data_IF_329515965518
#
_entry.id   IF_329515965518
#
_cell.length_a   1.000
_cell.length_b   1.000
_cell.length_c   1.000
_cell.angle_alpha   90.00
_cell.angle_beta   90.00
_cell.angle_gamma   90.00
#
_symmetry.space_group_name_H-M   'P 1'
#
loop_
_entity.id
_entity.type
_entity.pdbx_description
1 polymer ?
#
# COMPACT_ATOMS: atom_id res chain seq x y z
N UNK A 1 8.25 -6.57 -7.11
CA UNK A 1 8.71 -6.40 -6.24
C UNK A 1 7.47 -5.80 -5.11
N UNK A 2 6.83 -5.00 -4.94
CA UNK A 2 4.94 -4.95 -4.49
C UNK A 2 4.74 -6.21 -4.69
N UNK A 3 5.08 -7.06 -5.77
CA UNK A 3 4.24 -8.43 -5.80
C UNK A 3 4.89 -9.47 -4.89
N UNK A 4 5.82 -8.88 -4.18
CA UNK A 4 6.80 -10.22 -3.57
C UNK A 4 6.01 -10.12 -2.23
N UNK A 5 5.41 -8.53 -1.65
CA UNK A 5 4.83 -8.47 -0.68
C UNK A 5 3.46 -8.78 -1.01
N UNK A 6 2.48 -8.91 -2.16
CA UNK A 6 1.09 -9.71 -2.23
C UNK A 6 1.70 -10.85 -2.25
N UNK A 7 2.77 -11.56 -2.79
CA UNK A 7 2.73 -12.79 -2.43
C UNK A 7 2.41 -13.11 -1.06
N UNK A 8 3.11 -12.83 -0.11
CA UNK A 8 3.15 -13.09 1.34
C UNK A 8 2.05 -13.01 1.83
N UNK A 9 1.26 -11.89 1.71
CA UNK A 9 0.32 -11.73 2.22
C UNK A 9 -1.52 -12.26 1.88
N UNK A 10 -0.99 -12.91 0.30
CA UNK A 10 -1.82 -13.68 -0.15
C UNK A 10 -1.69 -15.57 -0.20
N UNK A 11 -0.52 -15.85 0.57
CA UNK A 11 -0.32 -17.10 0.72
C UNK A 11 0.70 -17.14 2.00
N UNK A 12 0.63 -16.55 2.97
CA UNK A 12 0.96 -16.19 4.03
C UNK A 12 1.04 -17.56 4.98
N UNK A 13 0.00 -19.14 4.82
CA UNK A 13 0.13 -20.17 5.25
C UNK A 13 1.36 -20.95 4.58
N UNK A 14 1.67 -20.69 3.54
CA UNK A 14 2.65 -21.03 2.15
C UNK A 14 4.35 -20.36 2.20
N UNK A 15 4.39 -19.44 2.15
CA UNK A 15 4.94 -18.56 2.31
C UNK A 15 5.94 -17.26 3.32
N UNK A 16 7.22 -18.23 3.54
CA UNK A 16 7.90 -17.49 5.01
C UNK A 16 7.46 -16.19 4.92
N UNK A 17 7.26 -15.54 6.13
CA UNK A 17 7.48 -13.85 6.93
C UNK A 17 8.72 -13.03 5.97
N UNK A 18 9.75 -13.82 5.81
CA UNK A 18 10.97 -12.71 5.19
C UNK A 18 10.90 -12.51 3.96
N UNK A 19 9.80 -13.23 2.74
CA UNK A 19 9.18 -12.83 1.93
C UNK A 19 9.19 -11.23 2.03
N UNK A 20 8.63 -10.76 2.36
CA UNK A 20 7.70 -9.50 2.95
C UNK A 20 8.88 -8.84 3.32
N UNK A 21 10.14 -8.82 3.94
CA UNK A 21 10.86 -8.15 4.01
C UNK A 21 11.36 -7.13 2.82
N UNK A 22 12.03 -7.67 1.90
CA UNK A 22 12.04 -7.49 0.76
C UNK A 22 11.09 -6.40 0.10
N UNK A 23 9.86 -6.27 -0.29
CA UNK A 23 8.93 -4.85 -0.39
C UNK A 23 8.78 -3.71 -0.01
N UNK A 24 9.17 -3.29 1.45
CA UNK A 24 9.04 -2.62 2.13
C UNK A 24 9.88 -1.40 1.99
N UNK A 25 11.64 -1.47 1.37
CA UNK A 25 11.96 -0.83 1.09
C UNK A 25 11.78 -0.19 -0.55
N UNK A 26 10.49 -0.87 -1.46
CA UNK A 26 9.88 -0.78 -2.56
C UNK A 26 8.88 0.47 -2.50
N UNK A 27 8.22 0.73 -1.26
CA UNK A 27 7.69 1.54 -1.27
C UNK A 27 7.96 2.99 -0.83
N UNK A 28 9.29 2.92 -0.41
CA UNK A 28 10.10 4.34 -0.28
C UNK A 28 10.81 4.82 -1.73
N UNK A 29 11.42 3.76 -2.41
CA UNK A 29 11.37 4.12 -3.95
C UNK A 29 10.31 4.75 -4.63
N UNK A 30 9.15 4.21 -4.64
CA UNK A 30 7.79 4.87 -5.12
C UNK A 30 7.65 5.88 -4.66
N UNK A 31 7.73 6.28 -3.54
CA UNK A 31 7.78 7.62 -3.05
C UNK A 31 8.68 8.77 -3.09
N UNK A 32 10.23 8.24 -3.35
CA UNK A 32 11.30 9.47 -3.83
C UNK A 32 10.85 9.34 -5.34
N UNK A 33 10.17 8.31 -6.16
CA UNK A 33 9.87 8.58 -7.53
C UNK A 33 9.14 9.76 -7.82
N UNK A 34 8.62 9.52 -7.10
CA UNK A 34 7.23 10.41 -6.66
C UNK A 34 7.15 11.69 -6.29
N UNK A 35 8.00 11.97 -5.88
CA UNK A 35 8.99 13.20 -5.17
C UNK A 35 9.53 13.95 -6.57
N UNK A 36 10.53 13.17 -7.23
CA UNK A 36 11.39 13.55 -8.13
C UNK A 36 10.48 13.66 -9.47
N UNK A 37 9.35 13.09 -9.47
CA UNK A 37 8.14 13.46 -10.61
C UNK A 37 7.26 14.82 -10.24
N UNK A 38 6.84 15.35 -8.92
CA UNK A 38 6.57 16.14 -8.39
C UNK A 38 7.05 17.76 -8.87
N UNK A 39 8.61 17.50 -8.07
CA UNK A 39 9.60 18.51 -8.48
C UNK A 39 9.90 18.70 -10.14
N UNK A 40 9.70 17.79 -11.39
CA UNK A 40 10.26 18.14 -12.52
C UNK A 40 8.76 18.20 -13.18
N UNK A 41 7.54 18.05 -12.63
CA UNK A 41 6.66 18.24 -13.71
C UNK A 41 5.88 19.83 -13.40
N UNK A 42 5.83 20.10 -14.43
CA UNK A 42 4.68 21.67 -15.01
C UNK A 42 3.94 21.57 -14.08
N UNK A 43 3.19 20.67 -14.51
CA UNK A 43 1.44 20.24 -14.33
C UNK A 43 1.20 19.61 -13.17
N UNK A 44 1.64 19.97 -11.92
CA UNK A 44 1.24 19.23 -10.53
C UNK A 44 -0.29 18.24 -10.41
N UNK A 45 -0.80 19.52 -10.91
CA UNK A 45 -2.47 18.89 -10.74
C UNK A 45 -2.66 17.66 -11.64
N UNK A 46 -2.66 17.54 -13.08
CA UNK A 46 -2.61 16.51 -13.66
C UNK A 46 -1.88 15.29 -13.26
N UNK A 47 -0.44 15.88 -12.87
CA UNK A 47 -0.16 14.43 -11.91
C UNK A 47 -0.64 14.10 -10.76
N UNK A 48 -1.36 14.79 -10.10
CA UNK A 48 -2.00 13.99 -8.83
C UNK A 48 -3.62 13.40 -9.81
N UNK A 49 -3.79 13.88 -10.56
CA UNK A 49 -5.38 13.05 -11.27
C UNK A 49 -4.69 12.19 -11.59
N UNK A 50 -3.59 12.16 -12.51
CA UNK A 50 -3.37 10.27 -13.02
C UNK A 50 -3.34 9.40 -11.72
N UNK A 51 -2.70 9.62 -10.79
CA UNK A 51 -2.52 8.99 -9.59
C UNK A 51 -4.20 8.70 -8.76
N UNK A 52 -5.07 9.48 -8.90
CA UNK A 52 -6.10 9.23 -8.06
C UNK A 52 -6.96 8.62 -9.37
N UNK A 53 -6.69 8.40 -10.76
CA UNK A 53 -7.57 7.66 -11.69
C UNK A 53 -7.06 6.31 -11.34
N UNK A 54 -5.36 6.29 -11.21
CA UNK A 54 -4.89 4.89 -10.83
C UNK A 54 -5.88 4.53 -9.31
N UNK A 55 -6.15 5.02 -8.31
CA UNK A 55 -6.68 4.59 -6.97
C UNK A 55 -8.04 4.30 -7.49
N UNK A 56 -9.04 4.52 -8.56
CA UNK A 56 -9.83 4.42 -8.74
C UNK A 56 -10.18 3.22 -9.67
N UNK A 57 -9.44 2.87 -10.98
CA UNK A 57 -9.07 2.04 -11.26
C UNK A 57 -8.61 0.25 -11.02
N UNK A 58 -7.96 1.30 -9.90
CA UNK A 58 -7.26 -0.06 -8.83
C UNK A 58 -8.68 -0.61 -7.82
N UNK A 59 -9.49 0.48 -7.15
CA UNK A 59 -10.72 0.14 -6.81
C UNK A 59 -11.63 -0.52 -7.18
N UNK A 60 -12.15 -0.19 -8.52
CA UNK A 60 -12.87 -1.02 -8.97
C UNK A 60 -12.58 -1.77 -9.76
N UNK A 61 -11.59 -2.30 -9.84
CA UNK A 61 -11.27 -3.28 -11.09
C UNK A 61 -11.17 -4.57 -9.19
N UNK A 62 -10.76 -3.88 -8.52
CA UNK A 62 -10.60 -5.24 -7.19
C UNK A 62 -12.17 -5.50 -7.11
N UNK A 63 -13.00 -4.45 -6.61
CA UNK A 63 -14.25 -4.45 -6.24
C UNK A 63 -14.87 -5.81 -7.51
N UNK A 64 -14.74 -5.98 -8.96
CA UNK A 64 -15.16 -6.16 -10.43
C UNK A 64 -14.89 -7.67 -9.82
N UNK A 65 -13.23 -7.96 -9.50
CA UNK A 65 -12.44 -9.15 -9.80
C UNK A 65 -12.71 -9.99 -8.35
N UNK A 66 -13.00 -9.55 -6.61
CA UNK A 66 -13.71 -9.95 -5.92
C UNK A 66 -15.37 -10.29 -5.88
N UNK A 67 -16.12 -9.38 -7.07
CA UNK A 67 -17.28 -10.17 -7.24
C UNK A 67 -17.56 -11.42 -8.29
N UNK A 68 -16.71 -11.90 -9.21
CA UNK A 68 -16.84 -12.97 -9.66
C UNK A 68 -15.55 -13.95 -8.73
N UNK A 69 -14.44 -13.34 -7.83
CA UNK A 69 -13.83 -14.72 -7.11
C UNK A 69 -13.58 -14.23 -5.73
N UNK A 70 -14.80 -14.14 -5.39
CA UNK A 70 -14.93 -14.24 -4.12
C UNK A 70 -13.76 -15.30 -2.49
N UNK A 71 -12.53 -14.82 -2.18
CA UNK A 71 -12.10 -15.22 -1.36
C UNK A 71 -12.40 -15.44 0.02
N UNK A 72 -13.36 -15.82 0.64
CA UNK A 72 -13.92 -15.22 2.44
C UNK A 72 -13.86 -13.65 2.38
N UNK A 73 -13.74 -13.34 3.43
CA UNK A 73 -13.54 -12.09 3.90
C UNK A 73 -12.69 -11.54 3.67
N UNK A 74 -11.70 -11.72 2.61
CA UNK A 74 -10.20 -11.42 2.51
C UNK A 74 -10.67 -9.50 1.42
N UNK A 75 -10.32 -8.76 2.36
CA UNK A 75 -10.76 -7.23 1.72
C UNK A 75 -9.27 -6.75 1.42
N UNK A 76 -8.64 -7.24 0.23
CA UNK A 76 -7.41 -6.11 -0.54
C UNK A 76 -7.35 -4.81 0.02
N UNK A 77 -7.85 -4.57 0.83
CA UNK A 77 -7.60 -2.69 1.25
C UNK A 77 -6.19 -1.87 0.60
N UNK A 78 -5.43 -2.77 0.24
CA UNK A 78 -3.87 -2.14 0.18
C UNK A 78 -4.15 -1.56 -1.46
N UNK A 79 -3.98 -0.15 -1.54
CA UNK A 79 -4.02 0.80 -2.88
C UNK A 79 -2.78 1.65 -2.85
N UNK A 80 -1.93 1.49 -2.88
CA UNK A 80 -0.51 2.32 -2.94
C UNK A 80 -1.09 3.36 -4.03
N UNK A 81 -1.94 3.84 -5.19
CA UNK A 81 -1.62 4.93 -5.37
C UNK A 81 -2.76 6.32 -4.60
N UNK A 82 -2.93 5.41 -3.24
CA UNK A 82 -3.76 6.27 -2.49
C UNK A 82 -2.93 6.92 -1.83
N UNK A 83 -1.73 6.26 -1.11
CA UNK A 83 -0.75 6.56 -0.25
C UNK A 83 -0.13 8.05 -1.65
N UNK A 84 0.32 7.18 -2.42
CA UNK A 84 0.71 8.16 -3.75
C UNK A 84 0.75 9.07 -3.81
N UNK A 85 -0.81 9.67 -3.82
CA UNK A 85 -1.95 10.43 -4.33
C UNK A 85 -1.75 11.32 -3.40
N UNK A 86 -1.97 10.42 -1.64
CA UNK A 86 -1.74 11.93 -0.96
C UNK A 86 -0.55 12.22 -0.34
N UNK A 87 0.93 11.88 -0.75
CA UNK A 87 1.90 11.93 -0.22
C UNK A 87 2.20 13.10 -0.74
N UNK A 88 1.67 13.32 -2.31
CA UNK A 88 1.91 14.13 -3.60
C UNK A 88 0.65 15.57 -3.09
N UNK A 89 0.06 14.82 -2.97
CA UNK A 89 -1.26 16.21 -2.66
C UNK A 89 -0.70 16.63 -1.20
N UNK A 90 0.31 15.91 -0.10
CA UNK A 90 1.11 17.16 0.93
C UNK A 90 1.67 18.28 0.52
N UNK A 91 2.97 17.06 -0.46
CA UNK A 91 4.16 18.29 -1.21
C UNK A 91 3.43 19.16 -1.90
N UNK A 92 1.98 19.03 -2.47
CA UNK A 92 1.33 20.36 -3.35
C UNK A 92 1.38 21.17 -2.03
N UNK A 93 0.43 20.57 -1.10
CA UNK A 93 0.17 21.73 0.30
C UNK A 93 1.71 22.55 0.64
N UNK A 94 2.77 21.40 0.67
CA UNK A 94 3.87 22.34 1.24
C UNK A 94 4.75 23.59 0.03
N UNK A 95 4.51 23.05 -1.09
CA UNK A 95 4.71 24.28 -2.30
C UNK A 95 4.17 25.68 -2.01
N UNK A 96 2.76 25.84 -1.64
CA UNK A 96 2.12 27.11 -1.57
C UNK A 96 3.03 27.83 -0.26
N UNK A 97 3.22 26.74 1.05
CA UNK A 97 4.00 27.35 2.14
C UNK A 97 5.37 28.18 1.63
N UNK A 98 5.83 26.92 0.83
CA UNK A 98 7.41 27.72 0.52
C UNK A 98 7.21 28.69 -0.13
N UNK A 99 6.12 29.13 -1.06
CA UNK A 99 6.16 30.16 -2.11
C UNK A 99 5.17 31.15 -1.13
N UNK A 100 4.56 30.81 -0.23
CA UNK A 100 4.16 32.36 0.94
C UNK A 100 5.19 32.33 1.50
N UNK A 101 6.01 31.47 2.43
CA UNK A 101 7.40 32.28 3.00
C UNK A 101 8.19 33.12 1.69
N UNK A 102 7.86 32.47 1.03
CA UNK A 102 9.01 33.91 0.00
C UNK A 102 8.66 34.90 -0.38
N UNK A 103 7.19 34.76 -0.66
CA UNK A 103 6.63 35.86 -0.75
C UNK A 103 5.65 36.82 -0.16
N UNK A 104 6.37 36.14 1.21
CA UNK A 104 5.57 37.01 2.80
C UNK A 104 4.32 37.20 2.91
N UNK A 105 3.53 36.29 1.88
CA UNK A 105 2.05 36.23 1.90
C UNK A 105 1.14 35.23 2.89
N UNK A 106 0.59 35.44 3.87
CA UNK A 106 0.23 34.78 4.82
C UNK A 106 -1.36 34.07 4.22
N UNK A 107 -1.71 34.38 3.37
CA UNK A 107 -2.77 34.01 2.51
C UNK A 107 -2.06 32.69 1.45
N UNK A 108 -1.14 32.81 0.93
CA UNK A 108 -0.52 31.56 0.45
C UNK A 108 -0.10 30.55 1.58
N UNK A 109 0.12 30.84 2.22
CA UNK A 109 0.04 29.70 3.85
C UNK A 109 -0.90 29.27 3.89
N UNK A 110 -1.84 30.53 4.69
CA UNK A 110 -2.94 29.97 4.58
C UNK A 110 -3.37 28.59 3.68
N UNK A 111 -3.61 28.62 2.41
CA UNK A 111 -4.12 27.91 1.43
C UNK A 111 -3.11 26.74 1.64
N UNK A 112 -2.00 26.43 1.48
CA UNK A 112 -1.10 25.45 1.74
C UNK A 112 -1.01 24.44 3.29
N UNK A 113 -1.86 25.57 4.36
CA UNK A 113 -1.94 24.78 5.78
C UNK A 113 -3.37 24.00 5.01
N UNK A 114 -4.33 24.80 4.45
CA UNK A 114 -6.11 24.10 4.42
C UNK A 114 -5.41 22.45 3.42
N UNK A 115 -4.88 23.14 2.38
CA UNK A 115 -4.42 22.00 1.57
C UNK A 115 -3.86 20.64 1.83
N UNK A 116 -2.72 20.87 3.47
CA UNK A 116 -2.40 19.77 4.08
C UNK A 116 -3.70 19.25 4.66
N UNK A 117 -4.31 20.00 5.85
CA UNK A 117 -5.95 19.56 6.02
C UNK A 117 -6.79 18.69 5.52
N UNK A 118 -7.36 19.19 4.62
CA UNK A 118 -8.02 18.30 4.06
C UNK A 118 -7.96 16.88 4.10
N UNK A 119 -6.77 16.73 3.69
CA UNK A 119 -7.41 14.92 3.84
C UNK A 119 -7.55 14.68 5.09
N UNK A 120 -6.62 15.00 6.18
CA UNK A 120 -7.19 14.50 7.87
C UNK A 120 -8.25 14.88 8.12
N UNK A 121 -9.11 15.99 7.42
CA UNK A 121 -10.51 16.25 7.85
C UNK A 121 -11.45 15.07 7.43
N UNK A 122 -11.29 14.79 6.12
CA UNK A 122 -11.53 13.90 5.15
C UNK A 122 -11.73 12.44 5.72
N UNK A 123 -10.30 11.98 6.36
CA UNK A 123 -10.07 10.83 7.11
C UNK A 123 -11.60 10.79 8.77
N UNK A 124 -11.45 11.88 9.76
CA UNK A 124 -12.11 11.88 10.45
C UNK A 124 -13.71 11.69 9.82
N UNK A 125 -13.88 12.48 9.35
CA UNK A 125 -14.96 12.60 8.32
C UNK A 125 -15.74 10.75 8.01
N UNK A 126 -14.91 10.13 7.46
CA UNK A 126 -15.18 8.88 6.87
C UNK A 126 -15.07 7.87 7.85
N UNK A 127 -14.06 7.82 8.62
CA UNK A 127 -14.32 7.21 9.99
C UNK A 127 -15.60 7.37 11.20
N UNK A 128 -16.40 8.83 10.79
CA UNK A 128 -17.58 9.13 11.64
C UNK A 128 -18.65 8.96 10.70
N UNK A 129 -18.71 8.71 9.48
CA UNK A 129 -19.94 8.24 8.39
C UNK A 129 -19.79 6.83 8.73
N UNK A 130 -18.71 6.17 8.79
CA UNK A 130 -18.68 4.49 8.47
C UNK A 130 -19.59 4.28 9.69
N UNK A 131 -19.49 4.56 10.86
CA UNK A 131 -20.03 4.11 12.23
C UNK A 131 -21.50 4.38 12.19
N UNK A 132 -21.70 5.53 11.58
CA UNK A 132 -23.26 6.13 11.48
C UNK A 132 -24.08 5.18 10.23
N UNK A 133 -22.94 4.95 8.96
CA UNK A 133 -24.14 4.56 7.97
C UNK A 133 -23.73 3.47 7.26
N UNK A 134 -23.12 2.35 7.83
CA UNK A 134 -21.87 0.92 7.10
C UNK A 134 -22.93 0.51 5.56
N UNK A 135 -23.76 1.35 5.24
CA UNK A 135 -24.23 0.76 3.64
C UNK A 135 -23.32 1.64 2.91
N UNK A 136 -23.07 2.77 3.51
CA UNK A 136 -22.80 3.84 2.30
C UNK A 136 -21.08 3.83 2.26
N UNK A 137 -20.44 2.90 2.94
CA UNK A 137 -19.10 2.61 2.83
C UNK A 137 -18.70 2.65 1.38
N UNK A 138 -19.36 2.27 0.71
CA UNK A 138 -18.84 2.43 -0.90
C UNK A 138 -18.36 3.11 -1.51
N UNK A 139 -19.32 4.40 -1.11
CA UNK A 139 -19.26 6.10 -1.77
C UNK A 139 -18.13 6.69 -0.71
N UNK A 140 -17.85 6.37 0.51
CA UNK A 140 -16.89 6.69 1.41
C UNK A 140 -15.26 6.40 0.84
N UNK A 141 -14.84 6.04 0.06
CA UNK A 141 -13.69 5.42 -0.45
C UNK A 141 -13.38 5.71 -1.96
N UNK A 142 -14.00 6.50 -2.40
CA UNK A 142 -13.90 7.63 -3.65
C UNK A 142 -12.72 8.31 -3.23
N UNK A 143 -12.46 8.72 -2.49
CA UNK A 143 -11.44 9.50 -1.96
C UNK A 143 -10.61 8.66 -1.06
N UNK A 144 -8.84 9.05 -1.17
CA UNK A 144 -8.23 8.14 -0.12
C UNK A 144 -8.13 8.72 0.93
N UNK A 145 -7.88 8.44 1.85
CA UNK A 145 -8.19 8.73 3.35
C UNK A 145 -6.49 8.39 4.23
N UNK A 146 -5.96 9.00 5.15
CA UNK A 146 -4.14 9.05 5.23
C UNK A 146 -4.92 7.47 6.44
N UNK A 147 -5.85 7.34 7.27
CA UNK A 147 -6.22 6.31 7.88
C UNK A 147 -5.90 5.18 7.36
N UNK A 148 -6.78 4.88 5.93
CA UNK A 148 -6.72 3.66 5.24
C UNK A 148 -5.75 3.36 4.23
N UNK A 149 -4.63 4.72 3.99
CA UNK A 149 -3.90 4.76 3.55
C UNK A 149 -2.63 3.69 3.54
N UNK A 150 -2.34 2.65 2.96
CA UNK A 150 -1.67 1.80 2.98
C UNK A 150 0.02 2.28 3.45
N UNK A 151 0.46 1.64 4.84
CA UNK A 151 1.48 1.84 4.93
C UNK A 151 1.70 3.16 6.15
N UNK A 152 1.05 3.36 6.53
CA UNK A 152 0.72 4.37 7.44
C UNK A 152 1.77 5.28 7.69
N UNK A 153 2.70 5.66 8.29
CA UNK A 153 3.77 6.30 8.50
C UNK A 153 4.85 6.32 7.09
N UNK A 154 4.28 5.70 6.39
CA UNK A 154 4.92 5.76 5.15
C UNK A 154 4.50 7.05 4.14
N UNK A 155 3.53 6.91 4.32
CA UNK A 155 2.54 8.59 3.89
C UNK A 155 3.60 9.60 3.98
N UNK A 156 4.12 9.84 5.42
CA UNK A 156 4.97 10.76 5.41
C UNK A 156 6.44 10.87 5.08
N UNK A 157 6.45 10.34 4.19
CA UNK A 157 8.21 10.12 3.97
C UNK A 157 8.25 10.71 2.43
N UNK A 158 7.25 10.86 2.32
CA UNK A 158 7.52 11.40 0.85
C UNK A 158 7.66 12.97 0.91
N UNK A 159 6.77 13.93 2.13
CA UNK A 159 6.60 15.12 2.43
C UNK A 159 8.16 15.25 2.88
N UNK A 160 8.42 14.36 3.74
CA UNK A 160 10.49 14.91 4.77
C UNK A 160 11.31 14.53 3.43
N UNK A 161 11.15 13.38 2.39
CA UNK A 161 11.50 13.42 1.33
C UNK A 161 11.87 14.87 -0.07
N UNK A 162 10.77 15.48 0.36
CA UNK A 162 10.50 16.56 -0.72
C UNK A 162 11.13 17.66 0.54
N UNK A 163 10.82 17.80 1.21
CA UNK A 163 11.72 18.79 2.15
C UNK A 163 13.02 18.75 2.25
N UNK A 164 13.72 17.54 2.08
CA UNK A 164 14.95 17.50 2.14
C UNK A 164 15.60 17.28 0.64
N UNK A 165 14.50 17.78 -0.40
CA UNK A 165 15.06 17.44 -1.52
C UNK A 165 16.52 18.26 -2.04
N UNK A 166 17.09 19.04 -1.49
CA UNK A 166 18.21 19.92 -1.73
C UNK A 166 19.57 19.69 -1.86
N UNK A 167 19.63 17.79 -0.73
CA UNK A 167 20.77 17.64 -0.71
C UNK A 167 20.22 15.64 -0.06
N UNK A 168 20.83 15.14 -0.90
CA UNK A 168 21.22 13.92 -0.96
C UNK A 168 21.04 13.17 0.57
N UNK A 169 22.31 13.60 0.85
CA UNK A 169 22.50 12.78 2.32
C UNK A 169 21.24 13.00 2.71
N UNK A 170 20.73 14.19 3.35
CA UNK A 170 19.86 14.24 4.24
C UNK A 170 18.42 13.38 3.85
N UNK A 171 18.21 13.30 2.69
CA UNK A 171 17.07 12.66 2.51
C UNK A 171 17.29 10.62 2.64
N UNK A 172 19.21 10.55 3.02
CA UNK A 172 19.37 9.22 3.35
C UNK A 172 19.22 9.09 5.23
N UNK A 173 19.86 10.44 6.06
CA UNK A 173 19.98 10.18 7.10
C UNK A 173 17.87 10.23 7.69
N UNK A 174 17.03 11.18 7.15
CA UNK A 174 15.72 11.31 6.88
C UNK A 174 14.96 9.93 7.17
N UNK A 175 15.63 9.12 6.09
CA UNK A 175 15.03 7.74 5.87
C UNK A 175 15.64 7.00 6.83
N UNK A 176 16.87 6.79 7.62
CA UNK A 176 17.15 6.06 8.39
C UNK A 176 16.87 6.44 9.51
N UNK A 177 16.56 7.82 10.72
CA UNK A 177 16.02 8.26 10.91
C UNK A 177 14.59 7.74 10.99
N UNK A 178 13.65 7.92 10.06
CA UNK A 178 12.59 7.22 9.82
C UNK A 178 12.24 5.32 10.35
N UNK A 179 13.17 4.66 9.94
CA UNK A 179 13.96 3.51 9.97
C UNK A 179 13.69 3.11 11.83
N UNK A 180 14.89 4.00 12.25
CA UNK A 180 15.25 3.84 13.39
C UNK A 180 13.85 4.02 14.41
N UNK A 181 13.34 4.79 14.20
CA UNK A 181 11.84 5.20 14.95
C UNK A 181 10.95 4.48 15.08
N UNK A 182 10.85 3.72 13.74
CA UNK A 182 10.21 2.12 13.69
C UNK A 182 10.37 0.80 14.58
N UNK A 183 12.24 1.41 14.34
CA UNK A 183 12.33 -0.51 15.36
C UNK A 183 12.74 0.22 16.55
N UNK A 184 12.34 0.99 16.89
CA UNK A 184 12.52 1.39 19.03
C UNK A 184 11.14 1.16 19.31
N UNK A 185 9.59 1.26 18.26
CA UNK A 185 9.07 1.41 18.67
C UNK A 185 8.43 -0.06 19.32
N UNK A 186 9.17 -0.94 18.53
CA UNK A 186 9.08 -2.24 19.54
C UNK A 186 9.64 -3.12 18.41
N UNK A 187 10.85 -2.63 19.64
CA UNK A 187 12.35 -4.04 18.98
C UNK A 187 11.71 -5.03 19.06
N UNK A 188 10.78 -5.86 20.03
CA UNK A 188 10.71 -7.24 20.44
C UNK A 188 10.44 -7.95 19.11
N UNK A 189 9.55 -7.12 18.28
CA UNK A 189 8.94 -8.19 17.01
C UNK A 189 9.26 -7.50 15.72
N UNK A 190 10.69 -6.69 15.56
CA UNK A 190 11.12 -6.25 15.08
C UNK A 190 11.11 -6.91 13.28
N UNK A 191 11.51 -8.36 13.58
CA UNK A 191 11.44 -9.48 12.63
C UNK A 191 10.31 -9.98 12.52
N UNK A 192 8.54 -9.89 13.05
CA UNK A 192 7.79 -10.47 12.74
C UNK A 192 6.63 -9.20 12.25
N UNK A 193 5.95 -8.82 12.89
CA UNK A 193 5.06 -7.90 13.16
C UNK A 193 5.50 -5.92 12.45
N UNK A 194 7.00 -5.93 12.93
CA UNK A 194 7.42 -4.50 12.66
C UNK A 194 8.77 -4.97 11.97
N UNK A 195 7.92 -5.09 10.89
CA UNK A 195 9.11 -5.15 9.47
C UNK A 195 9.41 -3.53 9.11
N UNK A 196 8.58 -2.84 8.85
CA UNK A 196 8.65 -1.20 8.25
C UNK A 196 9.69 -0.75 8.63
N UNK A 197 10.79 -1.09 9.51
CA UNK A 197 12.11 -0.56 9.61
C UNK A 197 12.86 -0.81 8.83
N UNK A 198 12.99 -1.62 7.62
CA UNK A 198 13.22 -2.18 6.90
C UNK A 198 13.53 -1.48 5.34
N UNK A 199 12.77 -0.21 5.49
CA UNK A 199 12.79 0.17 4.43
C UNK A 199 13.60 1.61 4.60
N UNK A 200 14.72 1.13 5.35
CA UNK A 200 16.25 1.66 5.25
C UNK A 200 17.12 1.14 4.40
N UNK A 201 16.16 -0.10 3.91
CA UNK A 201 17.83 -0.37 2.93
C UNK A 201 17.47 0.38 1.39
N UNK A 202 16.16 0.52 1.44
CA UNK A 202 15.97 1.44 -0.15
C UNK A 202 16.88 2.91 -0.26
N UNK A 203 17.92 2.85 0.62
CA UNK A 203 19.07 3.74 0.56
C UNK A 203 20.16 3.18 -0.13
N UNK A 204 20.09 2.03 -0.28
CA UNK A 204 21.59 1.26 -1.44
C UNK A 204 21.18 1.73 -2.94
N UNK A 205 19.55 1.84 -3.46
CA UNK A 205 19.46 2.15 -3.84
C UNK A 205 19.65 3.33 -4.40
N UNK A 206 19.41 4.44 -3.42
CA UNK A 206 18.82 5.70 -3.15
C UNK A 206 20.37 6.07 -3.49
N UNK A 207 21.10 5.50 -2.97
CA UNK A 207 22.51 5.79 -3.05
C UNK A 207 22.83 6.11 -4.62
N UNK A 208 22.49 5.34 -5.32
CA UNK A 208 22.92 4.73 -7.06
C UNK A 208 22.46 5.62 -7.47
N UNK A 209 21.27 6.55 -7.62
CA UNK A 209 20.64 7.27 -8.03
C UNK A 209 21.75 8.68 -8.43
N UNK A 210 21.65 8.27 -10.19
CA UNK A 210 22.09 9.80 -10.94
C UNK A 210 21.94 11.10 -10.85
N UNK A 211 20.76 11.11 -10.50
CA UNK A 211 20.12 12.43 -10.89
C UNK A 211 19.41 12.57 -12.15
N UNK A 212 19.77 11.44 -12.86
CA UNK A 212 19.12 12.09 -14.14
C UNK A 212 18.20 11.10 -14.55
N UNK A 213 17.04 11.77 -15.23
CA UNK A 213 16.00 10.83 -15.80
C UNK A 213 16.03 9.56 -16.81
N UNK A 214 16.14 8.38 -15.95
CA UNK A 214 16.10 7.65 -17.27
C UNK A 214 15.05 7.22 -17.95
N UNK A 215 15.16 6.21 -18.74
CA UNK A 215 13.88 6.01 -20.10
C UNK A 215 12.19 6.13 -19.30
N UNK A 216 11.36 6.65 -20.00
CA UNK A 216 10.24 7.11 -19.59
C UNK A 216 9.40 5.60 -19.52
N UNK A 217 9.10 4.48 -18.75
CA UNK A 217 8.60 3.45 -18.38
C UNK A 217 6.87 3.83 -17.61
N UNK A 218 6.69 4.73 -17.94
CA UNK A 218 5.76 5.33 -17.10
C UNK A 218 4.13 4.41 -17.15
N UNK A 219 3.95 4.45 -18.54
CA UNK A 219 2.52 3.22 -18.47
C UNK A 219 2.54 1.59 -18.03
N UNK A 220 4.24 1.04 -18.07
CA UNK A 220 4.38 -0.37 -17.65
C UNK A 220 3.90 0.06 -15.97
N UNK A 221 4.26 0.89 -15.46
CA UNK A 221 3.36 1.03 -14.23
C UNK A 221 2.96 0.67 -13.90
N UNK A 222 1.81 2.06 -14.18
CA UNK A 222 0.46 1.95 -14.32
C UNK A 222 -0.22 1.46 -14.57
N UNK A 223 -0.02 0.01 -15.48
CA UNK A 223 -0.77 -1.10 -16.61
C UNK A 223 -0.15 -2.31 -15.30
N UNK A 224 0.94 -2.41 -14.73
CA UNK A 224 1.53 -3.55 -13.99
C UNK A 224 0.84 -3.15 -13.11
N UNK A 225 0.83 -2.37 -12.24
CA UNK A 225 0.27 -2.84 -10.69
C UNK A 225 -1.22 -3.14 -10.35
N UNK A 226 -1.99 -2.93 -11.02
CA UNK A 226 -3.17 -3.22 -10.95
C UNK A 226 -3.38 -4.63 -11.30
N UNK A 227 -2.45 -4.91 -12.61
CA UNK A 227 -3.17 -6.03 -13.40
C UNK A 227 -2.34 -7.64 -12.23
N UNK A 228 -1.16 -7.36 -12.07
CA UNK A 228 -0.68 -7.88 -11.18
C UNK A 228 -1.31 -8.31 -9.67
N UNK A 229 -1.92 -7.58 -9.54
CA UNK A 229 -2.53 -7.97 -8.12
C UNK A 229 -4.08 -8.55 -8.21
N UNK A 230 -4.93 -8.28 -9.33
CA UNK A 230 -5.89 -9.20 -9.87
C UNK A 230 -5.46 -10.36 -10.26
N UNK A 231 -4.12 -10.78 -10.92
CA UNK A 231 -3.61 -11.78 -11.35
C UNK A 231 -3.49 -12.64 -10.00
N UNK A 232 -3.12 -12.13 -9.12
CA UNK A 232 -3.05 -13.26 -7.96
C UNK A 232 -4.20 -13.29 -7.28
N UNK A 233 -5.04 -12.57 -7.42
CA UNK A 233 -6.34 -12.55 -6.66
C UNK A 233 -7.30 -13.47 -7.15
N UNK A 234 -7.37 -13.76 -9.05
CA UNK A 234 -7.71 -14.75 -9.40
C UNK A 234 -6.76 -16.22 -9.34
N UNK A 235 -5.51 -16.07 -9.35
CA UNK A 235 -4.83 -17.29 -8.71
C UNK A 235 -5.01 -17.65 -7.71
N UNK A 236 -4.79 -17.47 -6.49
CA UNK A 236 -5.47 -17.44 -5.40
C UNK A 236 -7.25 -18.02 -5.32
N UNK A 237 -7.99 -17.36 -5.53
CA UNK A 237 -9.35 -17.33 -5.88
C UNK A 237 -9.30 -19.28 -6.41
N UNK A 238 -8.48 -19.12 -7.56
CA UNK A 238 -8.73 -20.88 -8.40
C UNK A 238 -8.01 -21.76 -7.53
N UNK A 239 -7.41 -21.32 -6.82
CA UNK A 239 -6.46 -22.51 -5.90
C UNK A 239 -7.31 -22.66 -4.73
N UNK A 240 -8.04 -21.64 -4.13
CA UNK A 240 -8.55 -22.25 -3.03
C UNK A 240 -9.81 -23.06 -3.38
N UNK A 241 -10.76 -22.76 -5.15
CA UNK A 241 -11.92 -23.51 -5.27
C UNK A 241 -11.43 -24.67 -6.03
N UNK A 242 -9.99 -24.88 -6.31
CA UNK A 242 -9.59 -26.15 -6.72
C UNK A 242 -9.51 -27.18 -5.51
N UNK A 243 -8.69 -26.54 -4.42
CA UNK A 243 -8.48 -27.58 -3.14
C UNK A 243 -10.06 -27.54 -2.44
N UNK A 244 -10.90 -26.85 -2.36
CA UNK A 244 -12.13 -26.80 -1.49
C UNK A 244 -13.29 -27.95 -2.79
N UNK A 245 -12.79 -28.12 -3.94
CA UNK A 245 -13.73 -29.26 -4.95
C UNK A 245 -12.72 -30.40 -4.11
N UNK A 246 -11.32 -30.27 -4.04
CA UNK A 246 -10.82 -31.36 -4.13
C UNK A 246 -11.04 -32.26 -2.32
N UNK A 247 -11.53 -31.05 -1.39
CA UNK A 247 -11.92 -31.31 -0.04
C UNK A 247 -13.12 -32.08 -0.65
N UNK A 248 -13.98 -31.68 -0.88
CA UNK A 248 -15.86 -32.19 -0.80
C UNK A 248 -15.22 -33.52 -1.72
N UNK A 249 -14.62 -33.28 -2.59
CA UNK A 249 -14.52 -34.87 -3.53
C UNK A 249 -14.20 -35.67 -2.56
N UNK A 250 -13.05 -35.61 -1.56
CA UNK A 250 -12.75 -36.50 -0.33
C UNK A 250 -13.90 -36.53 0.78
N UNK A 251 -14.23 -35.60 1.31
CA UNK A 251 -15.30 -35.66 1.88
C UNK A 251 -17.03 -36.73 1.41
N UNK A 252 -17.05 -36.31 0.03
CA UNK A 252 -17.94 -37.22 -0.66
C UNK A 252 -17.33 -38.99 -0.57
N UNK A 253 -15.86 -38.61 -0.98
CA UNK A 253 -15.56 -40.06 -1.35
C UNK A 253 -15.47 -41.13 0.25
N UNK A 254 -15.11 -40.29 1.45
CA UNK A 254 -15.47 -40.95 2.75
C UNK A 254 -16.80 -41.53 2.76
N UNK A 255 -17.98 -40.43 2.48
CA UNK A 255 -19.18 -40.63 3.06
C UNK A 255 -19.81 -42.38 1.88
N UNK A 256 -19.11 -42.35 0.96
CA UNK A 256 -19.89 -43.30 0.10
C UNK A 256 -18.78 -44.89 0.78
N UNK A 257 -17.86 -44.48 1.48
CA UNK A 257 -17.08 -46.14 2.23
C UNK A 257 -17.22 -46.15 3.51
N UNK A 258 -18.00 -46.54 4.04
CA UNK A 258 -18.78 -46.72 5.57
C UNK A 258 -17.83 -48.03 6.34
N UNK A 259 -16.63 -48.25 5.31
CA UNK A 259 -15.14 -48.93 6.47
C UNK A 259 -14.46 -49.09 6.62
N UNK A 260 -13.89 -47.89 7.03
CA UNK A 260 -12.89 -47.17 7.34
C UNK A 260 -13.07 -46.21 8.80
N UNK A 261 -12.53 -46.93 10.04
CA UNK A 261 -12.80 -46.29 11.15
C UNK A 261 -12.20 -44.79 11.76
N UNK A 262 -12.58 -44.25 12.20
CA UNK A 262 -12.43 -44.03 13.66
C UNK A 262 -11.32 -43.25 13.77
N UNK A 263 -10.14 -43.65 13.61
CA UNK A 263 -9.03 -43.11 13.49
C UNK A 263 -8.50 -42.05 12.61
N UNK A 264 -8.94 -41.86 11.37
CA UNK A 264 -8.45 -40.59 10.54
C UNK A 264 -9.01 -39.26 10.97
N UNK A 265 -10.13 -39.24 12.10
CA UNK A 265 -11.04 -37.79 12.69
C UNK A 265 -9.71 -37.14 13.61
N UNK A 266 -8.72 -37.82 13.94
CA UNK A 266 -8.36 -37.72 15.24
C UNK A 266 -6.39 -36.82 14.61
N UNK A 267 -6.76 -37.07 13.41
CA UNK A 267 -5.27 -36.16 12.29
C UNK A 267 -5.67 -34.83 12.23
N UNK A 268 -6.85 -34.69 11.83
CA UNK A 268 -7.24 -33.37 11.28
C UNK A 268 -7.37 -32.79 12.21
N UNK A 269 -7.15 -32.63 13.89
CA UNK A 269 -7.22 -31.67 14.80
C UNK A 269 -6.36 -31.06 15.08
N UNK A 270 -4.98 -31.86 14.81
CA UNK A 270 -3.28 -31.54 14.73
C UNK A 270 -3.01 -30.62 14.01
N UNK A 271 -3.55 -30.29 13.06
CA UNK A 271 -2.62 -29.50 11.64
C UNK A 271 -3.89 -28.08 11.45
N UNK A 272 -4.78 -27.88 12.52
CA UNK A 272 -5.54 -26.62 12.54
C UNK A 272 -5.71 -26.09 14.67
N UNK A 273 -4.34 -26.21 15.32
CA UNK A 273 -4.35 -25.62 16.56
C UNK A 273 -3.26 -24.84 16.36
#
# INVERSE_FOLDING_TARGET
MMFIDHVHEMFEPVVPGWVDWIGRPVAVIFMFISVEGFIHTHDRLRYMMRLLIGFWIMNIGTAIVQHFFSIGDFALLNNIFGTLFLGVFTMYGISFIEDGIKQHSGVQIAKGIGIILIPIVWSVVQMSLFAALPKLVSVLFIFPSVTMAEGGVLLYVAPLLYLLRKKRSWQMIGISAVAVAIFLMDPSHAFTTNTEWMLVFSIVILSMYNGQKGKSMRNFFYVFYPVHIWLFLISVALLFSCFYIRLEVRRIRIRCQPSLTVETINCLHVFFA
#
